data_IF_740436561551
#
_entry.id   IF_740436561551
#
_cell.length_a   1.000
_cell.length_b   1.000
_cell.length_c   1.000
_cell.angle_alpha   90.00
_cell.angle_beta   90.00
_cell.angle_gamma   90.00
#
_symmetry.space_group_name_H-M   'P 1'
#
loop_
_entity.id
_entity.type
_entity.pdbx_description
1 polymer ?
#
# COMPACT_ATOMS: atom_id res chain seq x y z
N UNK A 1 -22.43 6.22 28.82
CA UNK A 1 -21.14 5.82 28.17
C UNK A 1 -20.66 5.92 26.89
N UNK A 2 -19.60 6.51 26.72
CA UNK A 2 -18.54 7.85 25.74
C UNK A 2 -17.41 6.81 25.38
N UNK A 3 -17.37 5.69 24.73
CA UNK A 3 -16.42 5.21 24.23
C UNK A 3 -15.58 5.89 23.00
N UNK A 4 -14.68 6.47 23.69
CA UNK A 4 -13.52 7.24 23.44
C UNK A 4 -12.63 6.45 22.31
N UNK A 5 -12.78 6.09 21.01
CA UNK A 5 -11.64 5.56 20.06
C UNK A 5 -10.54 5.87 20.04
N UNK A 6 -9.69 5.89 21.07
CA UNK A 6 -8.45 6.30 20.85
C UNK A 6 -7.64 5.82 19.91
N UNK A 7 -7.72 6.99 18.50
CA UNK A 7 -6.57 6.18 17.59
C UNK A 7 -5.05 6.54 18.24
N UNK A 8 -4.65 5.49 18.44
CA UNK A 8 -3.10 5.27 19.00
C UNK A 8 -2.30 5.87 17.89
N UNK A 9 -1.55 7.05 17.48
CA UNK A 9 -1.07 7.19 16.98
C UNK A 9 0.41 6.29 17.32
N UNK A 10 0.90 5.98 16.07
CA UNK A 10 1.99 5.06 16.55
C UNK A 10 3.25 5.57 16.12
N UNK A 11 4.44 5.36 17.06
CA UNK A 11 5.91 6.56 16.58
C UNK A 11 5.81 6.40 15.29
N UNK A 12 6.94 7.42 14.93
CA UNK A 12 7.26 7.01 13.77
C UNK A 12 8.64 5.72 13.41
N UNK A 13 9.42 5.65 14.68
CA UNK A 13 10.29 4.49 15.13
C UNK A 13 9.62 3.16 14.53
N UNK A 14 8.43 3.20 15.78
CA UNK A 14 7.61 1.55 15.51
C UNK A 14 7.20 1.37 13.88
N UNK A 15 6.96 1.92 12.98
CA UNK A 15 6.16 2.36 11.56
C UNK A 15 7.68 2.11 10.93
N UNK A 16 8.86 2.76 11.45
CA UNK A 16 10.42 1.92 10.51
C UNK A 16 10.46 0.71 11.01
N UNK A 17 10.22 0.01 12.08
CA UNK A 17 10.39 -1.07 12.66
C UNK A 17 9.39 -1.63 12.21
N UNK A 18 7.75 -2.02 12.22
CA UNK A 18 7.16 -2.55 11.50
C UNK A 18 7.53 -2.61 9.77
N UNK A 19 7.99 -1.42 9.30
CA UNK A 19 8.22 -1.63 8.12
C UNK A 19 9.22 -2.27 7.58
N UNK A 20 10.45 -2.26 8.35
CA UNK A 20 11.72 -3.43 7.98
C UNK A 20 10.93 -4.83 8.68
N UNK A 21 10.52 -5.01 9.47
CA UNK A 21 10.08 -6.72 10.04
C UNK A 21 8.98 -6.93 8.26
N UNK A 22 8.56 -6.25 7.57
CA UNK A 22 7.57 -6.67 6.62
C UNK A 22 8.94 -6.56 5.07
N UNK A 23 10.22 -6.10 5.65
CA UNK A 23 11.28 -6.23 4.15
C UNK A 23 10.24 -4.85 3.54
N UNK A 24 9.77 -4.03 4.04
CA UNK A 24 9.64 -2.84 3.43
C UNK A 24 10.99 -1.85 3.67
N UNK A 25 11.85 -2.34 3.25
CA UNK A 25 13.40 -1.55 3.63
C UNK A 25 13.18 0.24 2.82
N UNK A 26 13.10 1.02 3.83
CA UNK A 26 13.66 2.21 3.66
C UNK A 26 14.45 2.79 2.44
N UNK A 27 15.24 1.65 2.71
CA UNK A 27 16.25 2.16 2.22
C UNK A 27 16.21 0.96 0.40
N UNK A 28 15.52 0.45 0.06
CA UNK A 28 15.26 -0.19 -0.76
C UNK A 28 14.31 0.74 -1.83
N UNK A 29 14.96 1.21 -2.59
CA UNK A 29 14.69 2.18 -3.90
C UNK A 29 13.86 2.09 -5.17
N UNK A 30 14.04 0.61 -5.01
CA UNK A 30 12.89 -0.38 -6.43
C UNK A 30 11.84 -0.09 -6.19
N UNK A 31 11.49 0.45 -7.60
CA UNK A 31 10.06 1.34 -7.37
C UNK A 31 9.67 0.81 -9.04
N UNK A 32 8.56 -0.01 -9.15
CA UNK A 32 8.04 -0.06 -10.47
C UNK A 32 6.75 0.70 -10.68
N UNK A 33 6.56 1.21 -12.18
CA UNK A 33 5.25 1.85 -12.52
C UNK A 33 4.51 0.21 -12.29
N UNK A 34 2.84 0.46 -11.77
CA UNK A 34 1.94 -0.38 -11.49
C UNK A 34 1.20 0.61 -11.42
N UNK A 35 0.12 0.16 -12.31
CA UNK A 35 -0.93 0.32 -13.05
C UNK A 35 -1.95 -0.37 -11.94
N UNK A 36 -3.25 -0.44 -11.40
CA UNK A 36 -4.48 -0.74 -10.31
C UNK A 36 -5.23 -0.42 -11.27
N UNK A 37 -6.41 -0.76 -11.15
CA UNK A 37 -7.48 -0.67 -12.42
C UNK A 37 -8.78 -1.84 -11.12
N UNK A 38 -9.61 -0.99 -10.59
CA UNK A 38 -10.59 -0.98 -10.17
C UNK A 38 -11.81 -1.50 -11.07
N UNK A 39 -11.93 -2.85 -11.14
CA UNK A 39 -12.86 -3.57 -12.46
C UNK A 39 -14.28 -3.45 -11.97
N UNK A 40 -14.46 -3.05 -10.89
CA UNK A 40 -15.99 -2.36 -11.28
C UNK A 40 -16.78 -1.16 -11.50
N UNK A 41 -15.49 -0.46 -10.89
CA UNK A 41 -15.70 1.21 -11.59
C UNK A 41 -14.97 1.53 -12.10
N UNK A 42 -13.85 0.82 -13.23
CA UNK A 42 -13.03 1.48 -14.04
C UNK A 42 -11.84 2.61 -13.61
N UNK A 43 -12.10 2.62 -12.40
CA UNK A 43 -11.17 3.67 -11.61
C UNK A 43 -9.93 3.31 -11.98
N UNK A 44 -8.79 3.70 -12.41
CA UNK A 44 -7.30 3.59 -12.30
C UNK A 44 -5.83 4.52 -11.82
N UNK A 45 -5.10 3.80 -10.74
CA UNK A 45 -4.34 4.47 -10.65
C UNK A 45 -2.68 3.52 -11.10
N UNK A 46 -1.83 4.85 -11.02
CA UNK A 46 -0.75 4.70 -12.16
C UNK A 46 0.61 5.19 -11.54
N UNK A 47 0.96 4.97 -10.90
CA UNK A 47 2.41 5.06 -9.85
C UNK A 47 3.31 4.28 -9.71
N UNK A 48 4.74 4.89 -9.25
CA UNK A 48 6.01 4.43 -8.98
C UNK A 48 5.22 3.76 -7.89
N UNK A 49 5.46 2.64 -7.29
CA UNK A 49 5.12 1.49 -5.97
C UNK A 49 6.73 1.06 -5.41
N UNK A 50 7.10 1.04 -4.22
CA UNK A 50 7.74 0.36 -4.06
C UNK A 50 8.22 -1.25 -3.27
N UNK A 51 8.52 -1.95 -4.08
CA UNK A 51 8.91 -3.13 -3.75
C UNK A 51 9.44 -3.63 -2.80
N UNK A 52 8.68 -4.42 -1.74
CA UNK A 52 9.31 -4.94 -0.80
C UNK A 52 10.30 -6.36 -0.85
N UNK A 53 11.17 -6.06 0.02
CA UNK A 53 12.50 -7.52 0.35
C UNK A 53 11.48 -8.72 -0.05
N UNK A 54 10.43 -8.79 0.21
CA UNK A 54 9.83 -10.34 -0.18
C UNK A 54 8.83 -9.99 -1.94
N UNK A 55 9.54 -9.25 -2.55
CA UNK A 55 8.95 -9.24 -3.78
C UNK A 55 7.28 -8.73 -3.90
N UNK A 56 6.90 -8.03 -2.73
CA UNK A 56 5.37 -7.43 -2.72
C UNK A 56 5.51 -6.14 -3.33
N UNK A 57 4.30 -5.60 -3.82
CA UNK A 57 4.12 -4.34 -4.17
C UNK A 57 3.53 -3.67 -2.58
N UNK A 58 4.06 -2.56 -2.35
CA UNK A 58 3.51 -1.83 -1.36
C UNK A 58 2.31 -0.61 -1.72
N UNK A 59 0.89 -1.14 -1.29
CA UNK A 59 0.21 -0.42 -1.82
C UNK A 59 -0.50 0.90 -1.06
N UNK A 60 -0.32 2.26 -1.20
CA UNK A 60 -0.53 3.29 0.17
C UNK A 60 -2.29 3.09 0.43
N UNK A 61 -2.46 3.25 1.58
CA UNK A 61 -3.76 3.19 2.28
C UNK A 61 -4.78 4.00 1.38
N UNK A 62 -4.82 5.03 0.84
CA UNK A 62 -5.63 5.40 0.13
C UNK A 62 -6.21 4.97 -1.64
N UNK A 63 -5.22 4.34 -1.96
CA UNK A 63 -5.38 3.25 -2.87
C UNK A 63 -5.63 2.26 -2.74
N UNK A 64 -5.88 1.38 -1.08
CA UNK A 64 -6.64 0.58 -0.33
C UNK A 64 -7.82 0.77 -0.39
N UNK A 65 -8.11 2.04 0.03
CA UNK A 65 -9.33 2.36 -0.13
C UNK A 65 -10.18 2.61 -1.76
N UNK A 66 -9.26 2.92 -2.18
CA UNK A 66 -10.33 2.79 -3.45
C UNK A 66 -10.38 1.56 -4.21
N UNK A 67 -9.70 0.44 -3.76
CA UNK A 67 -9.78 -1.23 -4.43
C UNK A 67 -10.37 -1.56 -3.19
N UNK A 68 -11.36 -1.15 -2.49
CA UNK A 68 -11.88 -1.61 -1.21
C UNK A 68 -13.17 -1.81 -2.65
N UNK A 69 -13.68 -3.51 -1.59
CA UNK A 69 -15.01 -3.75 -2.60
C UNK A 69 -14.90 -3.97 -3.97
N UNK A 70 -13.69 -3.54 -4.78
CA UNK A 70 -13.64 -4.07 -5.88
C UNK A 70 -14.13 -5.13 -6.41
N UNK A 71 -14.11 -6.27 -5.44
CA UNK A 71 -14.14 -7.92 -6.24
C UNK A 71 -12.99 -8.61 -6.96
N UNK A 72 -12.79 -7.62 -8.25
CA UNK A 72 -11.81 -8.24 -9.28
C UNK A 72 -10.79 -6.09 -9.06
N UNK A 73 -9.87 -6.88 -9.20
CA UNK A 73 -8.58 -5.73 -9.22
C UNK A 73 -7.60 -6.22 -10.42
N UNK A 74 -7.35 -5.32 -11.30
CA UNK A 74 -6.44 -5.73 -12.47
C UNK A 74 -5.26 -4.87 -12.06
N UNK A 75 -4.37 -5.58 -12.19
CA UNK A 75 -2.39 -5.35 -11.71
C UNK A 75 -1.65 -5.33 -12.93
N UNK A 76 -0.96 -4.30 -13.48
CA UNK A 76 0.18 -4.47 -14.28
C UNK A 76 1.07 -3.83 -14.20
N UNK A 77 2.37 -4.51 -14.19
CA UNK A 77 3.45 -3.73 -13.48
C UNK A 77 4.43 -3.32 -14.49
N UNK A 78 5.30 -2.27 -14.86
CA UNK A 78 6.07 -1.84 -16.13
C UNK A 78 7.38 -1.91 -15.24
N UNK A 79 8.47 -2.78 -15.71
CA UNK A 79 9.63 -2.93 -15.74
C UNK A 79 10.87 -1.95 -16.05
#
# INVERSE_FOLDING_TARGET
MKTIIKNKSLSQKKIREMAVEEGISTENKEKVVVRLTNMNTGEEYLNRLAITGKNEIYVPTEIQKMLEGSGNIRIRIFG
#
